data_IF_740605426516
#
_entry.id   IF_740605426516
#
_cell.length_a   1.000
_cell.length_b   1.000
_cell.length_c   1.000
_cell.angle_alpha   90.00
_cell.angle_beta   90.00
_cell.angle_gamma   90.00
#
_symmetry.space_group_name_H-M   'P 1'
#
loop_
_entity.id
_entity.type
_entity.pdbx_description
1 polymer ?
#
# COMPACT_ATOMS: atom_id res chain seq x y z
N UNK A 1 -1.65 -14.30 11.45
CA UNK A 1 -1.64 -13.18 11.16
C UNK A 1 -0.88 -12.17 10.23
N UNK A 2 -1.68 -11.76 9.46
CA UNK A 2 -1.37 -11.72 8.32
C UNK A 2 -1.26 -10.22 7.63
N UNK A 3 -0.77 -9.84 6.53
CA UNK A 3 -0.17 -8.75 5.81
C UNK A 3 -0.71 -8.85 4.39
N UNK A 4 -2.00 -8.25 4.39
CA UNK A 4 -2.92 -7.67 3.45
C UNK A 4 -2.03 -6.20 2.43
N UNK A 5 -1.57 -6.73 1.43
CA UNK A 5 -0.83 -5.87 0.88
C UNK A 5 -1.66 -5.66 -1.01
N UNK A 6 -1.56 -4.24 -0.94
CA UNK A 6 -1.89 -3.64 -2.62
C UNK A 6 -0.82 -2.76 -2.63
N UNK A 7 -0.05 -2.72 -3.86
CA UNK A 7 1.07 -2.24 -4.29
C UNK A 7 1.54 -1.44 -5.68
N UNK A 8 1.19 -0.50 -5.98
CA UNK A 8 2.21 -0.34 -7.23
C UNK A 8 3.96 -0.17 -6.99
N UNK A 9 4.30 -0.97 -8.23
CA UNK A 9 5.20 -1.21 -8.36
C UNK A 9 6.44 -1.22 -9.60
N UNK A 10 7.25 -0.78 -9.57
CA UNK A 10 8.39 -0.53 -10.90
C UNK A 10 9.42 -1.82 -10.67
N UNK A 11 9.90 -2.33 -11.63
CA UNK A 11 10.70 -3.38 -12.16
C UNK A 11 12.07 -3.19 -11.98
N UNK A 12 12.79 -2.41 -11.58
CA UNK A 12 14.56 -2.14 -11.54
C UNK A 12 15.13 -1.83 -10.05
N UNK A 13 16.14 -1.77 -9.91
CA UNK A 13 16.65 -1.33 -8.62
C UNK A 13 16.53 -0.20 -7.97
N UNK A 14 16.27 0.52 -8.22
CA UNK A 14 16.23 1.98 -7.99
C UNK A 14 14.76 2.12 -7.86
N UNK A 15 13.90 1.19 -7.70
CA UNK A 15 12.20 1.47 -8.31
C UNK A 15 11.54 1.94 -7.53
N UNK A 16 10.51 2.63 -8.13
CA UNK A 16 8.91 3.41 -7.27
C UNK A 16 8.31 2.33 -7.13
N UNK A 17 7.68 2.57 -5.51
CA UNK A 17 6.72 1.94 -5.16
C UNK A 17 5.64 2.71 -4.24
N UNK A 18 4.04 1.81 -4.26
CA UNK A 18 3.01 3.07 -3.43
C UNK A 18 2.28 1.96 -2.69
N UNK A 19 2.32 1.95 -1.54
CA UNK A 19 2.04 0.74 -0.60
C UNK A 19 0.59 1.31 0.41
N UNK A 20 -0.34 0.64 -0.07
CA UNK A 20 -1.43 0.06 1.22
C UNK A 20 -1.26 -1.38 2.16
N UNK A 21 -1.02 -0.98 3.21
CA UNK A 21 -0.33 -2.55 4.21
C UNK A 21 -1.76 -2.47 5.34
N UNK A 22 -2.05 -3.64 5.02
CA UNK A 22 -2.77 -4.07 6.54
C UNK A 22 -2.38 -5.43 7.46
N UNK A 23 -1.90 -4.77 8.71
CA UNK A 23 -1.14 -4.99 9.68
C UNK A 23 -2.14 -6.25 9.99
N UNK A 24 -2.49 -7.09 10.13
CA UNK A 24 -3.73 -7.89 11.11
C UNK A 24 -3.43 -7.40 12.72
N UNK A 25 -4.23 -8.18 13.38
CA UNK A 25 -4.50 -8.38 14.96
C UNK A 25 -4.87 -9.36 15.29
N UNK A 26 -4.69 -9.59 16.61
CA UNK A 26 -5.66 -10.85 17.73
C UNK A 26 -6.88 -10.33 17.43
N UNK A 27 -7.94 -11.25 17.34
CA UNK A 27 -9.50 -10.86 17.40
C UNK A 27 -9.91 -10.03 18.41
N UNK A 28 -10.95 -9.14 18.13
CA UNK A 28 -10.95 -8.18 18.62
C UNK A 28 -10.08 -6.87 18.72
N UNK A 29 -8.72 -7.11 18.54
CA UNK A 29 -8.06 -5.73 18.54
C UNK A 29 -7.98 -5.30 17.10
N UNK A 30 -7.89 -3.81 16.66
CA UNK A 30 -7.79 -2.83 15.83
C UNK A 30 -6.59 -3.42 14.84
N UNK A 31 -7.15 -3.74 13.62
CA UNK A 31 -6.21 -3.68 12.34
C UNK A 31 -5.23 -2.18 12.05
N UNK A 32 -4.46 -1.88 11.79
CA UNK A 32 -3.40 -0.86 11.10
C UNK A 32 -3.20 -0.96 9.75
N UNK A 33 -3.47 0.15 9.14
CA UNK A 33 -3.37 0.57 7.69
C UNK A 33 -1.81 1.07 8.07
N UNK A 34 -0.94 0.59 7.00
CA UNK A 34 0.49 1.40 7.06
C UNK A 34 -0.08 1.64 5.76
N UNK A 35 1.17 2.81 4.84
CA UNK A 35 1.34 3.40 3.76
C UNK A 35 2.69 3.91 3.45
N UNK A 36 3.40 3.49 2.66
CA UNK A 36 4.53 3.71 2.58
C UNK A 36 4.55 4.59 0.98
N UNK A 37 5.85 5.11 0.50
CA UNK A 37 6.38 5.48 -0.85
C UNK A 37 7.61 5.25 -0.90
N UNK A 38 8.05 4.20 -1.62
CA UNK A 38 10.00 4.14 -2.21
C UNK A 38 9.51 5.23 -3.24
N UNK A 39 11.11 5.88 -3.44
CA UNK A 39 11.77 6.31 -3.75
C UNK A 39 13.44 6.77 -4.87
N UNK A 40 13.34 5.82 -6.28
CA UNK A 40 14.44 5.51 -6.40
C UNK A 40 15.01 4.63 -5.37
N UNK A 41 14.52 3.34 -5.34
CA UNK A 41 14.84 2.57 -4.09
C UNK A 41 14.70 2.36 -2.29
N UNK A 42 14.52 3.62 -2.62
CA UNK A 42 14.57 4.49 -0.96
C UNK A 42 12.85 4.68 -0.22
N UNK A 43 12.33 4.07 0.73
CA UNK A 43 11.46 3.64 1.36
C UNK A 43 11.51 4.35 2.70
N UNK A 44 11.16 4.15 3.74
CA UNK A 44 11.29 4.51 4.99
C UNK A 44 10.25 6.27 5.30
N UNK A 45 9.03 6.28 4.55
CA UNK A 45 8.05 6.87 4.82
C UNK A 45 6.99 6.28 4.87
N UNK A 46 6.64 5.63 5.90
CA UNK A 46 5.60 5.09 6.94
C UNK A 46 5.06 5.64 7.15
N UNK A 47 3.80 5.91 7.25
CA UNK A 47 2.67 6.50 8.40
C UNK A 47 1.75 5.33 8.78
N UNK A 48 1.19 4.90 10.03
CA UNK A 48 0.36 4.16 10.60
C UNK A 48 -1.57 4.83 10.83
N UNK A 49 -2.33 4.48 10.54
CA UNK A 49 -3.10 4.80 11.14
C UNK A 49 -4.29 3.74 11.52
N UNK A 50 -5.20 4.03 12.24
CA UNK A 50 -6.12 3.13 12.66
C UNK A 50 -7.58 3.46 11.97
N UNK A 51 -8.34 2.72 11.43
CA UNK A 51 -9.24 2.68 10.23
C UNK A 51 -10.60 3.17 11.08
N UNK A 52 -11.71 4.21 10.66
CA UNK A 52 -12.64 4.52 11.97
C UNK A 52 -13.83 3.39 12.01
N UNK A 53 -13.54 2.34 11.25
CA UNK A 53 -14.26 0.81 11.02
C UNK A 53 -13.81 -0.11 10.82
N UNK A 54 -14.31 -1.15 11.15
CA UNK A 54 -13.98 -2.83 11.03
C UNK A 54 -13.57 -3.21 9.63
N UNK A 55 -12.58 -3.63 9.17
CA UNK A 55 -12.13 -3.47 7.55
C UNK A 55 -12.20 -5.10 7.37
N UNK A 56 -12.85 -5.99 8.42
CA UNK A 56 -13.27 -7.34 8.51
C UNK A 56 -14.92 -7.36 7.81
N UNK A 57 -15.78 -6.42 8.06
CA UNK A 57 -16.93 -6.60 8.12
C UNK A 57 -17.75 -6.37 6.72
N UNK A 58 -17.29 -5.39 6.09
CA UNK A 58 -17.69 -4.52 4.94
C UNK A 58 -16.39 -4.71 3.61
N UNK A 59 -17.25 -4.71 2.47
CA UNK A 59 -16.13 -3.83 1.67
C UNK A 59 -15.71 -2.46 1.71
N UNK A 60 -15.09 -2.11 1.89
CA UNK A 60 -14.51 -0.38 1.53
C UNK A 60 -13.45 -0.25 0.10
N UNK A 61 -13.77 0.59 0.01
CA UNK A 61 -12.50 1.01 -1.28
C UNK A 61 -11.58 1.71 -0.65
N UNK A 62 -10.41 1.02 -1.08
CA UNK A 62 -8.67 1.43 -0.98
C UNK A 62 -8.62 2.24 -2.44
N UNK A 63 -8.26 3.38 -2.79
CA UNK A 63 -7.69 4.12 -4.13
C UNK A 63 -6.27 4.75 -4.23
N UNK A 64 -5.87 4.98 -4.89
CA UNK A 64 -4.56 5.56 -4.73
C UNK A 64 -4.77 6.63 -6.17
N UNK A 65 -4.63 8.16 -6.15
CA UNK A 65 -4.66 8.95 -7.54
C UNK A 65 -3.26 9.39 -7.51
N UNK A 66 -2.86 8.94 -8.85
CA UNK A 66 -1.14 9.40 -8.98
C UNK A 66 -1.58 10.02 -10.29
N UNK A 67 -0.50 11.07 -10.26
CA UNK A 67 -0.54 12.13 -11.59
C UNK A 67 0.87 12.99 -11.86
N UNK A 68 1.55 13.88 -11.37
CA UNK A 68 2.56 14.41 -11.95
C UNK A 68 2.65 15.34 -11.08
N UNK A 69 1.49 15.73 -10.17
CA UNK A 69 1.53 16.71 -8.61
C UNK A 69 1.60 15.75 -7.69
N UNK A 70 1.13 14.70 -7.46
CA UNK A 70 0.80 14.57 -6.05
C UNK A 70 0.48 12.85 -6.04
N UNK A 71 0.66 12.27 -4.70
CA UNK A 71 0.27 10.58 -5.07
C UNK A 71 -0.83 10.90 -3.71
N UNK A 72 -2.30 10.56 -3.90
CA UNK A 72 -3.31 10.53 -2.22
C UNK A 72 -4.05 9.32 -2.51
N UNK A 73 -3.71 8.97 -1.75
CA UNK A 73 -4.19 7.45 -0.64
C UNK A 73 -5.49 7.99 0.28
N UNK A 74 -6.68 6.98 -0.49
CA UNK A 74 -7.79 7.16 -0.53
C UNK A 74 -8.32 5.72 0.58
N UNK A 75 -9.35 6.29 1.57
CA UNK A 75 -10.17 5.02 2.14
C UNK A 75 -11.61 5.80 1.92
N UNK A 76 -12.41 4.45 1.48
CA UNK A 76 -13.42 5.01 0.89
C UNK A 76 -13.71 6.36 -0.09
N UNK A 77 -14.04 7.90 0.37
CA UNK A 77 -14.11 9.12 -0.31
C UNK A 77 -13.02 9.98 0.48
N UNK A 78 -12.57 9.52 1.95
CA UNK A 78 -11.58 10.76 2.58
C UNK A 78 -9.89 10.43 2.47
N UNK A 79 -9.36 11.26 1.73
CA UNK A 79 -7.99 11.14 1.81
C UNK A 79 -7.30 11.17 3.15
N UNK A 80 -6.45 9.88 3.55
CA UNK A 80 -5.64 9.75 4.50
C UNK A 80 -4.04 10.29 3.91
N UNK A 81 -4.08 10.29 3.00
CA UNK A 81 -2.26 10.89 2.91
C UNK A 81 -2.34 11.45 1.62
N UNK A 82 -1.06 12.58 1.38
CA UNK A 82 -1.07 12.82 0.42
C UNK A 82 0.88 13.42 0.21
N UNK A 83 1.40 12.85 -1.03
CA UNK A 83 2.51 12.68 -0.96
C UNK A 83 2.95 13.52 -2.40
N UNK A 84 3.23 14.88 -1.52
CA UNK A 84 3.51 16.22 -2.99
C UNK A 84 4.66 15.48 -3.86
N UNK A 85 4.76 15.83 -5.30
CA UNK A 85 6.19 15.89 -6.15
C UNK A 85 6.70 17.39 -5.57
N UNK A 86 7.08 17.27 -5.02
CA UNK A 86 8.27 18.39 -3.80
C UNK A 86 9.75 18.28 -4.36
N UNK A 87 10.29 18.08 -5.96
CA UNK A 87 11.24 18.52 -6.79
C UNK A 87 11.60 19.09 -6.92
N UNK A 88 11.16 20.50 -6.79
CA UNK A 88 11.93 21.93 -6.52
C UNK A 88 12.58 21.37 -4.63
N UNK A 89 12.29 20.62 -4.17
CA UNK A 89 12.75 20.87 -2.46
C UNK A 89 14.43 19.36 -2.55
N UNK A 90 14.16 18.82 -3.94
CA UNK A 90 15.12 17.80 -4.41
C UNK A 90 14.44 16.85 -3.54
N UNK A 91 13.39 16.38 -3.60
CA UNK A 91 12.96 15.09 -2.80
C UNK A 91 12.62 14.15 -4.23
N UNK A 92 12.49 13.24 -4.66
CA UNK A 92 12.54 12.18 -5.70
C UNK A 92 11.04 12.13 -5.16
N UNK A 93 10.33 11.80 -6.60
CA UNK A 93 9.09 11.50 -6.61
C UNK A 93 8.71 10.21 -8.31
N UNK A 94 7.28 9.17 -7.71
CA UNK A 94 7.90 8.24 -8.78
C UNK A 94 6.56 9.02 -10.20
N UNK A 95 7.66 9.30 -11.16
CA UNK A 95 6.93 10.13 -11.99
C UNK A 95 7.19 9.25 -13.59
N UNK A 96 8.99 8.84 -13.69
CA UNK A 96 8.66 8.22 -15.21
C UNK A 96 9.24 6.26 -15.09
N UNK A 97 9.17 5.98 -14.30
CA UNK A 97 9.03 4.70 -13.97
C UNK A 97 7.36 3.99 -14.03
N UNK A 98 7.13 2.86 -15.21
CA UNK A 98 5.41 2.54 -14.96
C UNK A 98 5.48 1.46 -14.21
N UNK A 99 4.47 1.23 -13.50
CA UNK A 99 4.31 0.65 -12.25
C UNK A 99 3.42 -0.46 -12.89
N UNK A 100 3.24 -1.57 -12.27
CA UNK A 100 2.55 -2.60 -11.51
C UNK A 100 1.64 -2.33 -10.85
N UNK A 101 0.14 -3.05 -10.76
CA UNK A 101 -0.57 -3.17 -9.76
C UNK A 101 -0.44 -4.67 -8.92
N UNK A 102 0.01 -4.77 -7.64
CA UNK A 102 -0.01 -6.29 -7.38
C UNK A 102 -0.86 -6.15 -5.72
N UNK A 103 -1.23 -7.59 -5.20
CA UNK A 103 -1.92 -7.63 -4.47
C UNK A 103 -1.08 -8.97 -3.77
N UNK A 104 -0.88 -9.08 -2.56
CA UNK A 104 -1.00 -9.93 -1.92
C UNK A 104 -1.35 -10.64 -0.47
N UNK A 105 -1.20 -11.71 -0.10
CA UNK A 105 -1.53 -12.05 1.15
C UNK A 105 -0.06 -13.14 1.81
N UNK A 106 0.52 -12.54 2.69
CA UNK A 106 1.60 -13.16 3.63
C UNK A 106 1.77 -13.09 5.06
N UNK A 107 2.71 -13.34 5.21
CA UNK A 107 3.02 -13.71 6.68
C UNK A 107 4.16 -12.89 7.08
N UNK A 108 3.86 -11.85 7.98
CA UNK A 108 5.19 -10.69 8.43
C UNK A 108 5.27 -10.93 9.29
N UNK A 109 5.56 -11.69 9.79
CA UNK A 109 5.70 -12.32 11.92
C UNK A 109 6.75 -11.16 12.30
N UNK A 110 8.21 -10.86 11.47
CA UNK A 110 8.69 -10.10 12.21
C UNK A 110 8.86 -8.88 12.38
N UNK A 111 7.54 -7.88 11.94
CA UNK A 111 7.44 -6.65 12.28
C UNK A 111 6.00 -6.43 12.36
N UNK A 112 4.47 -7.28 11.33
CA UNK A 112 3.05 -6.69 11.12
C UNK A 112 2.82 -6.54 12.54
N UNK A 113 2.82 -7.28 13.43
CA UNK A 113 1.72 -7.23 14.45
C UNK A 113 2.53 -6.57 15.94
N UNK A 114 2.18 -5.74 16.68
CA UNK A 114 3.04 -5.08 17.59
C UNK A 114 4.36 -5.16 17.50
N UNK A 115 5.50 -4.77 16.64
CA UNK A 115 6.15 -4.76 15.75
C UNK A 115 7.09 -6.37 16.14
N UNK A 116 6.38 -7.19 15.71
CA UNK A 116 6.34 -8.45 15.46
C UNK A 116 6.82 -9.23 16.69
N UNK A 117 6.26 -8.69 18.03
CA UNK A 117 6.35 -9.54 19.09
C UNK A 117 5.16 -10.45 18.85
N UNK A 118 3.66 -10.69 18.17
CA UNK A 118 3.22 -11.35 17.94
C UNK A 118 3.38 -11.81 17.09
N UNK A 119 2.77 -13.29 16.85
CA UNK A 119 3.44 -14.02 16.03
C UNK A 119 1.86 -14.88 15.18
N UNK A 120 1.46 -15.18 14.05
CA UNK A 120 0.90 -16.34 13.14
C UNK A 120 0.61 -17.21 13.95
N UNK A 121 -0.41 -17.38 14.34
CA UNK A 121 -1.15 -19.09 15.10
C UNK A 121 -1.72 -19.11 13.18
N UNK A 122 -0.81 -20.33 13.22
CA UNK A 122 -1.35 -21.59 11.97
C UNK A 122 -2.14 -22.32 12.33
N UNK A 123 -3.03 -22.70 13.53
CA UNK A 123 -4.12 -23.44 14.24
C UNK A 123 -5.77 -22.67 13.41
N UNK A 124 -5.20 -21.92 13.43
CA UNK A 124 -6.52 -20.67 12.75
C UNK A 124 -6.66 -20.36 11.01
N UNK A 125 -5.73 -21.23 9.94
CA UNK A 125 -6.23 -21.07 8.95
C UNK A 125 -7.04 -21.93 8.04
N UNK A 126 -7.41 -21.46 7.33
CA UNK A 126 -6.68 -20.51 6.09
C UNK A 126 -7.43 -18.97 6.45
N UNK A 127 -6.56 -18.29 5.83
CA UNK A 127 -6.74 -16.82 6.70
C UNK A 127 -7.04 -16.19 4.93
N UNK A 128 -8.10 -15.52 5.38
CA UNK A 128 -9.02 -15.02 3.86
C UNK A 128 -9.03 -13.46 3.68
N UNK A 129 -8.51 -12.89 2.40
CA UNK A 129 -8.49 -11.55 2.21
C UNK A 129 -9.62 -11.63 0.90
N UNK A 130 -10.60 -10.55 0.86
CA UNK A 130 -11.71 -10.88 -0.30
C UNK A 130 -11.14 -9.57 -1.24
N UNK A 131 -11.40 -9.42 -2.60
CA UNK A 131 -11.37 -8.54 -3.45
C UNK A 131 -12.40 -7.90 -4.34
N UNK A 132 -12.52 -6.77 -4.67
CA UNK A 132 -13.67 -6.44 -5.90
C UNK A 132 -13.37 -5.45 -6.68
N UNK A 133 -14.19 -5.11 -6.99
CA UNK A 133 -14.00 -3.87 -8.09
C UNK A 133 -12.80 -4.18 -9.33
N UNK A 134 -11.52 -4.05 -8.79
CA UNK A 134 -10.36 -4.20 -9.52
C UNK A 134 -10.19 -3.18 -10.61
N UNK A 135 -11.06 -1.58 -10.41
CA UNK A 135 -10.90 -0.93 -10.94
C UNK A 135 -9.54 -0.26 -11.16
N UNK A 136 -8.78 -0.05 -12.76
CA UNK A 136 -7.72 0.82 -12.99
C UNK A 136 -8.15 1.91 -14.30
N UNK A 137 -8.22 3.08 -13.70
CA UNK A 137 -7.99 3.85 -14.99
C UNK A 137 -6.93 4.92 -14.88
N UNK A 138 -5.90 4.93 -15.77
CA UNK A 138 -5.08 4.82 -15.66
C UNK A 138 -4.20 4.78 -17.00
N UNK A 139 -2.63 5.61 -17.21
CA UNK A 139 -1.83 5.66 -18.81
C UNK A 139 -1.22 4.54 -18.68
N UNK A 140 -1.84 3.47 -19.86
CA UNK A 140 -1.07 2.34 -20.12
C UNK A 140 -0.01 2.75 -20.18
N UNK A 141 1.61 2.15 -20.12
CA UNK A 141 2.73 2.60 -20.68
C UNK A 141 3.41 1.01 -20.45
N UNK A 142 4.18 1.03 -21.49
CA UNK A 142 5.38 -0.64 -21.20
C UNK A 142 6.60 0.16 -20.27
N UNK A 143 6.95 -1.21 -19.71
CA UNK A 143 8.20 -0.89 -18.29
C UNK A 143 9.43 -0.16 -19.37
N UNK A 144 9.70 0.39 -20.43
CA UNK A 144 10.51 0.91 -20.77
C UNK A 144 10.37 2.07 -21.26
N UNK A 145 8.70 2.46 -21.20
CA UNK A 145 8.32 3.98 -21.50
C UNK A 145 8.45 4.89 -20.18
N UNK A 146 9.06 6.41 -20.47
CA UNK A 146 9.06 7.04 -19.41
C UNK A 146 8.19 8.30 -19.18
N UNK A 147 7.70 8.20 -20.14
CA UNK A 147 6.00 8.98 -19.91
C UNK A 147 4.83 8.49 -20.05
N UNK A 148 3.71 9.10 -20.27
CA UNK A 148 2.74 9.30 -20.36
C UNK A 148 2.24 10.62 -19.95
#
# INVERSE_FOLDING_TARGET
MELLFMQLSSQNAEHDEIDFEFLGNRTGQPYILQTNVFTGGQGNKEQRIFIWFDPTKEFHRYSILWNMYQIVFYVDDVPIRVFKNSKDLGVKFPFDQPMKIYNSLWNADDWATRGGLEKTDWSKAPFIAGYKSFHIDGCEASVNSKLC
#
